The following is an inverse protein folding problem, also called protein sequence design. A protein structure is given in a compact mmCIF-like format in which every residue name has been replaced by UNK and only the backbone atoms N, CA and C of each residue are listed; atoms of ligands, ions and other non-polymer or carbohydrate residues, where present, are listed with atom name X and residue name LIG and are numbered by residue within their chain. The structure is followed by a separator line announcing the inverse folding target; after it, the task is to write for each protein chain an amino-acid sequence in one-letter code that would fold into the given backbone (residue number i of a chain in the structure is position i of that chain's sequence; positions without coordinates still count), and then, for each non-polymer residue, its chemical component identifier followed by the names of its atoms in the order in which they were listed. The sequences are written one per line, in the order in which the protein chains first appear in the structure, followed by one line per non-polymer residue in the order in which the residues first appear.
data_IF_834887574234
#
_entry.id   IF_834887574234
#
_cell.length_a   1.000
_cell.length_b   1.000
_cell.length_c   1.000
_cell.angle_alpha   90.00
_cell.angle_beta   90.00
_cell.angle_gamma   90.00
#
_symmetry.space_group_name_H-M   'P 1'
#
loop_
_entity.id
_entity.type
_entity.pdbx_description
1 polymer ?
#
# COMPACT_ATOMS: atom_id res chain seq x y z
N UNK A 1 3.96 70.24 -12.29
CA UNK A 1 4.67 69.13 -11.07
C UNK A 1 4.41 67.79 -11.51
N UNK A 2 5.37 67.08 -11.23
CA UNK A 2 5.58 65.93 -11.94
C UNK A 2 5.37 64.44 -11.39
N UNK A 3 5.11 63.31 -12.30
CA UNK A 3 5.54 62.32 -12.21
C UNK A 3 5.35 61.70 -13.16
N UNK A 4 6.82 61.61 -13.75
CA UNK A 4 7.54 60.33 -14.83
C UNK A 4 7.59 59.35 -14.50
N UNK A 5 6.33 58.63 -14.68
CA UNK A 5 6.06 57.14 -13.95
C UNK A 5 6.32 56.50 -15.43
N UNK A 6 7.51 56.14 -15.44
CA UNK A 6 8.29 55.24 -17.10
C UNK A 6 9.60 55.31 -16.81
N UNK A 7 9.97 54.93 -15.49
CA UNK A 7 10.97 54.54 -14.82
C UNK A 7 11.32 53.01 -15.07
N UNK A 8 12.36 52.19 -15.40
CA UNK A 8 12.41 50.75 -15.87
C UNK A 8 11.70 49.91 -15.04
N UNK A 9 11.13 49.45 -15.28
CA UNK A 9 10.59 48.24 -14.01
C UNK A 9 11.43 47.58 -13.00
N UNK A 10 12.25 47.48 -13.43
CA UNK A 10 13.59 46.34 -12.78
C UNK A 10 14.03 47.47 -11.61
N UNK A 11 13.57 49.08 -11.74
CA UNK A 11 14.75 49.75 -10.56
C UNK A 11 13.73 49.66 -9.31
N UNK A 12 12.56 49.03 -9.38
CA UNK A 12 11.57 48.90 -8.16
C UNK A 12 11.72 47.93 -7.00
N UNK A 13 12.38 48.14 -6.04
CA UNK A 13 13.02 47.26 -5.02
C UNK A 13 12.34 45.74 -5.00
N UNK A 14 10.91 46.14 -4.98
CA UNK A 14 9.68 45.00 -5.02
C UNK A 14 9.44 44.29 -6.14
N UNK A 15 9.98 44.43 -7.36
CA UNK A 15 10.23 43.88 -8.47
C UNK A 15 11.14 42.88 -8.77
N UNK A 16 12.26 43.43 -7.80
CA UNK A 16 14.02 42.83 -8.01
C UNK A 16 13.39 41.69 -6.64
N UNK A 17 13.10 42.17 -5.86
CA UNK A 17 12.45 41.17 -4.78
C UNK A 17 11.62 39.89 -5.22
N UNK A 18 10.30 40.21 -6.03
CA UNK A 18 9.19 39.13 -6.64
C UNK A 18 10.25 37.99 -7.84
N UNK A 19 10.89 39.12 -8.60
CA UNK A 19 11.61 38.19 -9.34
C UNK A 19 12.90 37.45 -8.42
N UNK A 20 13.74 37.64 -8.04
CA UNK A 20 14.52 36.95 -6.99
C UNK A 20 13.75 35.68 -6.54
N UNK A 21 12.43 35.78 -5.29
CA UNK A 21 11.89 35.19 -5.55
C UNK A 21 11.44 34.01 -6.07
N UNK A 22 10.77 34.10 -7.24
CA UNK A 22 10.27 33.05 -8.50
C UNK A 22 11.59 32.49 -8.77
N UNK A 23 12.45 33.13 -9.20
CA UNK A 23 13.47 32.25 -9.43
C UNK A 23 14.25 31.43 -8.45
N UNK A 24 14.40 31.95 -7.08
CA UNK A 24 14.51 30.96 -5.89
C UNK A 24 13.04 29.55 -5.58
N UNK A 25 11.75 30.02 -6.09
CA UNK A 25 11.06 28.93 -5.71
C UNK A 25 11.04 27.85 -6.79
N UNK A 26 10.96 28.80 -8.04
CA UNK A 26 11.31 27.83 -9.45
C UNK A 26 12.33 27.40 -9.36
N UNK A 27 13.58 27.45 -8.70
CA UNK A 27 14.70 26.29 -8.83
C UNK A 27 14.42 25.86 -8.12
N UNK A 28 13.78 25.85 -6.70
CA UNK A 28 13.22 24.99 -5.92
C UNK A 28 12.52 23.96 -5.86
N UNK A 29 11.37 24.25 -6.46
CA UNK A 29 10.85 23.13 -7.45
C UNK A 29 10.71 22.42 -8.48
N UNK A 30 12.48 22.66 -8.80
CA UNK A 30 13.31 21.88 -9.74
C UNK A 30 13.47 20.46 -9.25
N UNK A 31 14.47 21.41 -7.99
CA UNK A 31 15.07 20.35 -6.99
C UNK A 31 14.62 19.92 -6.28
N UNK A 32 13.33 19.82 -6.03
CA UNK A 32 12.96 19.11 -4.76
C UNK A 32 12.85 17.37 -4.87
N UNK A 33 13.92 16.88 -4.12
CA UNK A 33 14.15 15.79 -3.85
C UNK A 33 12.52 14.78 -3.52
N UNK A 34 12.44 13.63 -4.42
CA UNK A 34 11.30 13.22 -4.07
C UNK A 34 11.22 12.84 -2.27
N UNK A 35 10.03 13.47 -1.73
CA UNK A 35 9.77 13.53 -0.39
C UNK A 35 9.98 11.72 0.18
N UNK A 36 11.07 11.59 0.95
CA UNK A 36 11.31 10.71 1.18
C UNK A 36 10.21 9.77 2.19
N UNK A 37 10.17 8.72 1.29
CA UNK A 37 8.53 8.07 2.16
C UNK A 37 8.62 7.38 3.37
N UNK A 38 8.74 7.32 4.19
CA UNK A 38 9.55 6.93 5.00
C UNK A 38 8.40 5.65 5.36
N UNK A 39 9.03 4.51 5.09
CA UNK A 39 8.79 2.98 5.25
C UNK A 39 8.40 2.65 6.71
N UNK A 40 6.78 2.82 7.25
CA UNK A 40 6.26 2.40 8.71
C UNK A 40 5.98 0.62 8.59
N UNK A 41 6.97 0.02 9.18
CA UNK A 41 6.94 -1.37 8.75
C UNK A 41 6.35 -1.85 10.11
N UNK A 42 5.23 -2.84 9.83
CA UNK A 42 3.69 -3.20 11.12
C UNK A 42 4.87 -4.18 11.96
N UNK A 43 5.50 -4.48 13.21
CA UNK A 43 5.72 -5.56 13.64
C UNK A 43 4.51 -6.43 14.31
N UNK A 44 3.29 -6.03 13.83
CA UNK A 44 2.49 -7.85 14.26
C UNK A 44 2.34 -8.31 13.00
N UNK A 45 2.58 -7.66 11.69
CA UNK A 45 3.06 -8.20 10.49
C UNK A 45 3.85 -9.24 10.31
N UNK A 46 5.03 -8.85 11.02
CA UNK A 46 6.36 -9.57 11.00
C UNK A 46 6.09 -10.65 12.10
N UNK A 47 5.18 -10.55 13.31
CA UNK A 47 5.04 -11.68 14.19
C UNK A 47 3.42 -12.88 13.10
N UNK A 48 2.98 -12.31 12.85
CA UNK A 48 1.72 -13.18 11.82
C UNK A 48 2.62 -13.93 11.23
N UNK A 49 3.64 -13.40 10.41
CA UNK A 49 4.35 -14.30 9.70
C UNK A 49 5.28 -15.42 9.96
N UNK A 50 6.12 -15.53 11.15
CA UNK A 50 6.82 -15.67 12.06
C UNK A 50 5.86 -17.07 12.35
N UNK A 51 4.75 -16.57 13.04
CA UNK A 51 3.82 -17.59 13.87
C UNK A 51 3.24 -18.82 12.43
N UNK A 52 3.09 -18.06 11.80
CA UNK A 52 2.60 -18.79 10.24
C UNK A 52 4.01 -19.95 9.81
N UNK A 53 5.18 -19.25 9.68
CA UNK A 53 6.15 -20.15 9.55
C UNK A 53 5.95 -21.53 10.30
N UNK A 54 6.32 -21.06 11.70
CA UNK A 54 6.10 -22.03 13.17
C UNK A 54 5.59 -22.84 12.83
N UNK A 55 4.07 -22.45 12.36
CA UNK A 55 2.60 -23.71 12.50
C UNK A 55 2.81 -24.89 11.35
N UNK A 56 3.58 -24.11 9.83
CA UNK A 56 3.84 -24.48 8.66
C UNK A 56 4.87 -25.99 8.57
N UNK A 57 6.32 -25.53 9.44
CA UNK A 57 7.25 -26.01 10.10
C UNK A 57 6.98 -26.73 11.28
N UNK A 58 5.94 -26.98 11.77
CA UNK A 58 5.89 -27.48 13.16
C UNK A 58 6.92 -27.31 14.36
N UNK A 59 7.99 -26.83 14.42
CA UNK A 59 8.87 -26.08 15.08
C UNK A 59 9.00 -25.33 15.49
N UNK A 60 9.81 -24.75 16.47
CA UNK A 60 9.98 -23.13 16.65
C UNK A 60 11.53 -22.84 15.70
N UNK A 61 11.28 -21.15 15.73
CA UNK A 61 12.03 -20.51 14.14
C UNK A 61 13.66 -20.61 15.36
N UNK A 62 14.27 -20.80 14.57
CA UNK A 62 16.36 -19.95 14.37
C UNK A 62 16.16 -18.56 14.25
N UNK A 63 16.75 -17.87 15.69
CA UNK A 63 17.16 -16.59 15.27
C UNK A 63 17.16 -16.15 13.82
N UNK A 64 18.29 -16.88 13.40
CA UNK A 64 18.75 -16.99 11.75
C UNK A 64 17.50 -16.67 10.81
N UNK A 65 16.42 -17.00 11.07
CA UNK A 65 15.24 -17.62 9.90
C UNK A 65 14.25 -16.52 10.36
N UNK A 66 14.63 -16.10 11.76
CA UNK A 66 13.13 -15.04 11.73
C UNK A 66 13.97 -13.63 11.01
N UNK A 67 14.98 -13.64 11.56
CA UNK A 67 15.88 -12.38 10.44
C UNK A 67 15.68 -12.75 9.28
N UNK A 68 15.72 -13.69 8.73
CA UNK A 68 15.23 -13.82 7.10
C UNK A 68 13.82 -13.37 6.38
N UNK A 69 13.16 -13.65 7.63
CA UNK A 69 11.56 -13.35 7.26
C UNK A 69 11.35 -12.48 7.34
N UNK A 70 12.08 -11.27 8.33
CA UNK A 70 11.83 -10.19 8.61
C UNK A 70 12.21 -9.14 7.65
N UNK A 71 13.47 -9.40 7.22
CA UNK A 71 14.28 -9.16 5.67
C UNK A 71 13.74 -8.78 4.56
N UNK A 72 13.19 -10.31 4.58
CA UNK A 72 12.35 -10.34 3.09
C UNK A 72 10.94 -9.38 3.19
N UNK A 73 10.13 -9.09 4.19
CA UNK A 73 9.02 -8.92 4.58
C UNK A 73 9.43 -6.85 4.36
N UNK A 74 10.51 -6.73 4.95
CA UNK A 74 11.21 -5.26 4.65
C UNK A 74 11.35 -4.82 3.23
N UNK A 75 11.96 -5.86 2.73
CA UNK A 75 12.17 -5.63 1.08
C UNK A 75 10.77 -5.96 0.24
N UNK A 76 9.87 -6.25 0.73
CA UNK A 76 9.06 -6.39 -0.23
C UNK A 76 7.57 -5.33 0.49
N UNK A 77 7.82 -5.23 1.21
CA UNK A 77 7.03 -3.32 1.42
C UNK A 77 8.30 -2.12 0.94
N UNK A 78 9.36 -1.94 0.73
CA UNK A 78 10.17 -1.07 -0.46
C UNK A 78 9.84 -1.52 -1.64
N UNK A 79 9.72 -2.83 -2.05
CA UNK A 79 9.00 -2.85 -3.43
C UNK A 79 7.74 -2.72 -3.64
N UNK A 80 6.91 -2.81 -3.03
CA UNK A 80 5.61 -2.21 -2.93
C UNK A 80 5.29 -0.67 -2.85
N UNK A 81 5.90 -0.72 -1.75
CA UNK A 81 5.56 1.19 -1.65
C UNK A 81 6.09 2.08 -3.52
N UNK A 82 7.29 1.76 -3.78
CA UNK A 82 7.81 1.75 -5.21
C UNK A 82 6.74 1.35 -6.34
N UNK A 83 5.88 1.09 -5.93
CA UNK A 83 5.51 0.42 -6.66
C UNK A 83 4.14 1.02 -7.23
N UNK A 84 3.71 1.40 -5.88
CA UNK A 84 2.60 2.55 -5.88
C UNK A 84 3.18 3.70 -6.70
N UNK A 85 4.46 4.42 -5.70
CA UNK A 85 5.02 5.70 -6.35
C UNK A 85 4.83 5.23 -8.31
N UNK A 86 4.91 4.45 -8.54
CA UNK A 86 5.32 3.65 -10.27
C UNK A 86 3.76 3.91 -10.93
N UNK A 87 2.40 3.79 -10.12
CA UNK A 87 1.37 3.57 -10.14
C UNK A 87 1.31 2.17 -11.16
N UNK A 88 2.07 1.01 -10.42
CA UNK A 88 2.21 0.16 -11.28
C UNK A 88 0.69 -0.89 -10.46
N UNK A 89 0.34 -0.65 -9.44
CA UNK A 89 -1.16 -1.03 -8.91
C UNK A 89 -2.35 -0.90 -9.47
N UNK A 90 -2.84 -0.21 -10.63
CA UNK A 90 -3.64 -0.02 -11.36
C UNK A 90 -3.79 -1.16 -12.69
N UNK A 91 -3.67 -1.96 -12.22
CA UNK A 91 -3.26 -3.43 -13.82
C UNK A 91 -4.58 -4.44 -13.67
N UNK A 92 -5.45 -4.94 -14.58
CA UNK A 92 -6.54 -5.89 -14.33
C UNK A 92 -5.82 -7.46 -13.63
N UNK A 93 -4.75 -7.34 -13.65
CA UNK A 93 -4.58 -8.66 -12.65
C UNK A 93 -4.69 -8.16 -11.26
N UNK A 94 -4.26 -7.36 -10.83
CA UNK A 94 -4.16 -6.56 -9.52
C UNK A 94 -5.62 -6.29 -8.82
N UNK A 95 -6.28 -6.01 -9.80
CA UNK A 95 -8.38 -5.93 -10.13
C UNK A 95 -8.71 -7.62 -9.78
N UNK A 96 -8.63 -8.15 -10.48
CA UNK A 96 -8.65 -10.12 -10.74
C UNK A 96 -8.42 -10.24 -9.23
N UNK A 97 -7.24 -10.31 -8.76
CA UNK A 97 -6.46 -10.38 -7.11
C UNK A 97 -7.61 -10.07 -6.16
N UNK A 98 -7.37 -8.63 -6.24
CA UNK A 98 -8.35 -8.10 -5.09
C UNK A 98 -10.18 -8.53 -5.05
N UNK A 99 -10.80 -8.52 -6.36
CA UNK A 99 -12.11 -9.55 -6.14
C UNK A 99 -11.79 -10.36 -5.63
N UNK A 100 -10.99 -11.71 -5.72
CA UNK A 100 -10.98 -12.86 -5.07
C UNK A 100 -10.53 -12.71 -4.01
N UNK A 101 -10.05 -12.02 -3.19
CA UNK A 101 -9.69 -11.83 -1.98
C UNK A 101 -11.00 -11.73 -1.41
N UNK A 102 -11.86 -10.71 -1.98
CA UNK A 102 -13.56 -10.05 -1.36
C UNK A 102 -14.43 -11.39 -1.47
N UNK A 103 -13.92 -12.33 -2.23
CA UNK A 103 -14.79 -12.77 -2.65
C UNK A 103 -14.62 -14.59 -1.08
N UNK A 104 -13.23 -14.18 -1.09
CA UNK A 104 -12.95 -15.26 -0.04
C UNK A 104 -12.98 -14.95 1.73
N UNK A 105 -12.85 -13.71 1.63
CA UNK A 105 -13.69 -13.16 3.02
C UNK A 105 -14.77 -13.13 2.99
N UNK A 106 -15.55 -13.14 1.87
CA UNK A 106 -17.06 -13.59 2.34
C UNK A 106 -17.98 -14.73 2.56
N UNK A 107 -16.80 -15.65 1.76
CA UNK A 107 -17.00 -16.94 2.28
C UNK A 107 -16.53 -17.46 3.43
N UNK A 108 -15.88 -16.72 4.31
CA UNK A 108 -15.56 -17.12 6.05
C UNK A 108 -17.51 -16.76 6.98
N UNK A 109 -18.25 -15.72 6.47
CA UNK A 109 -19.25 -15.18 6.59
C UNK A 109 -21.02 -16.21 6.81
N UNK A 110 -20.75 -16.97 5.63
CA UNK A 110 -22.09 -17.69 5.30
C UNK A 110 -22.01 -18.70 6.53
N UNK A 111 -23.42 -18.07 6.72
CA UNK A 111 -24.13 -19.49 7.96
C UNK A 111 -23.95 -20.66 7.43
N UNK A 112 -23.34 -21.05 8.49
CA UNK A 112 -23.31 -22.62 8.46
C UNK A 112 -24.66 -23.42 8.47
N UNK A 113 -24.66 -24.76 7.56
CA UNK A 113 -26.13 -25.02 7.64
C UNK A 113 -26.46 -25.69 9.07
N UNK A 114 -27.42 -25.69 9.61
CA UNK A 114 -27.64 -26.81 11.22
C UNK A 114 -27.78 -28.43 10.67
N UNK A 115 -26.97 -29.27 11.35
CA UNK A 115 -27.42 -30.58 11.32
C UNK A 115 -28.53 -31.14 11.12
N UNK A 116 -30.01 -30.25 11.33
CA UNK A 116 -31.23 -30.82 11.05
C UNK A 116 -31.42 -30.74 9.50
N UNK A 117 -31.13 -29.22 8.94
CA UNK A 117 -31.11 -28.71 7.91
C UNK A 117 -30.44 -29.43 6.81
N UNK A 118 -29.07 -30.15 7.26
CA UNK A 118 -28.35 -31.03 6.60
C UNK A 118 -28.65 -32.10 6.75
N UNK A 119 -29.74 -33.02 7.41
CA UNK A 119 -30.04 -34.39 7.53
C UNK A 119 -31.39 -34.28 6.42
N UNK A 120 -32.44 -33.31 6.74
CA UNK A 120 -33.06 -32.85 6.03
C UNK A 120 -32.73 -33.05 4.39
N UNK A 121 -31.79 -32.16 3.83
CA UNK A 121 -31.45 -31.87 2.75
C UNK A 121 -31.08 -33.78 1.83
N UNK A 122 -30.32 -33.92 2.99
CA UNK A 122 -29.87 -35.17 2.64
C UNK A 122 -30.57 -36.49 2.49
N UNK A 123 -31.92 -36.53 3.33
CA UNK A 123 -32.47 -37.16 2.79
C UNK A 123 -33.64 -37.03 1.47
N UNK A 124 -33.96 -35.62 1.63
CA UNK A 124 -34.37 -35.29 0.18
C UNK A 124 -33.46 -35.18 -0.72
N UNK A 125 -32.78 -35.79 -1.03
CA UNK A 125 -31.67 -35.68 -1.98
C UNK A 125 -31.10 -37.36 -2.45
N UNK A 126 -31.59 -38.13 -2.38
CA UNK A 126 -30.80 -39.50 -1.49
C UNK A 126 -31.16 -40.23 -3.24
N UNK A 127 -31.78 -39.71 -3.57
CA UNK A 127 -32.04 -40.37 -5.24
C UNK A 127 -30.57 -39.83 -6.32
N UNK A 128 -30.14 -38.82 -5.47
CA UNK A 128 -28.40 -38.16 -6.16
C UNK A 128 -27.24 -39.02 -5.70
N UNK A 129 -27.23 -39.97 -4.67
CA UNK A 129 -26.40 -40.43 -3.41
C UNK A 129 -26.45 -42.17 -3.91
N UNK A 130 -26.61 -42.64 -4.46
CA UNK A 130 -27.38 -43.65 -4.64
C UNK A 130 -26.15 -43.95 -5.92
#
# INVERSE_FOLDING_TARGET
MPAKIVQAPLQEPLVLFTFIAALLFGASALLKPAEKTTLLIDSSEVEARLFLEELNSGEPLSESKRLEITAAYIEEEALVTEAFARGLDNDSRIRSLLAQKMLHVMSAEIIQPSTAQLSDFFSNNLSRYR
#
